data_IF_716810254947
#
_entry.id   IF_716810254947
#
_cell.length_a   1.000
_cell.length_b   1.000
_cell.length_c   1.000
_cell.angle_alpha   90.00
_cell.angle_beta   90.00
_cell.angle_gamma   90.00
#
_symmetry.space_group_name_H-M   'P 1'
#
loop_
_entity.id
_entity.type
_entity.pdbx_description
1 polymer ?
#
# COMPACT_ATOMS: atom_id res chain seq x y z
N UNK A 1 14.62 59.89 -0.88
CA UNK A 1 12.90 59.50 -0.59
C UNK A 1 12.91 58.44 -2.18
N UNK A 2 12.73 57.14 -2.07
CA UNK A 2 11.97 56.38 -1.27
C UNK A 2 12.62 55.08 -1.56
N UNK A 3 12.76 54.00 -0.65
CA UNK A 3 13.01 53.02 -1.08
C UNK A 3 11.88 51.76 -0.63
N UNK A 4 11.36 51.15 -1.27
CA UNK A 4 9.89 50.50 -1.16
C UNK A 4 10.11 49.55 0.22
N UNK A 5 9.67 48.75 1.23
CA UNK A 5 9.76 48.16 2.08
C UNK A 5 9.95 46.61 1.76
N UNK A 6 11.09 45.87 1.57
CA UNK A 6 11.38 44.77 1.20
C UNK A 6 10.52 43.56 2.50
N UNK A 7 9.51 43.51 1.91
CA UNK A 7 8.60 42.31 2.60
C UNK A 7 9.73 41.12 2.83
N UNK A 8 9.78 40.93 4.41
CA UNK A 8 9.84 39.80 5.57
C UNK A 8 10.93 38.57 4.84
N UNK A 9 12.36 38.60 4.97
CA UNK A 9 13.00 37.46 4.53
C UNK A 9 13.14 36.89 6.18
N UNK A 10 12.01 36.41 6.91
CA UNK A 10 12.04 35.55 7.51
C UNK A 10 11.01 34.31 8.08
N UNK A 11 11.14 33.73 6.82
CA UNK A 11 10.00 32.55 7.19
C UNK A 11 10.51 31.30 5.98
N UNK A 12 11.27 31.78 5.19
CA UNK A 12 11.75 30.62 4.29
C UNK A 12 12.46 29.26 4.58
N UNK A 13 13.59 29.41 5.42
CA UNK A 13 14.62 28.76 5.59
C UNK A 13 14.28 27.74 6.63
N UNK A 14 13.46 28.01 7.59
CA UNK A 14 13.01 26.50 8.59
C UNK A 14 12.10 26.06 7.95
N UNK A 15 11.26 26.25 6.95
CA UNK A 15 10.33 25.56 6.00
C UNK A 15 10.85 24.48 5.23
N UNK A 16 11.99 25.17 4.44
CA UNK A 16 12.65 24.47 3.38
C UNK A 16 13.80 23.33 4.06
N UNK A 17 14.18 23.79 5.21
CA UNK A 17 15.08 22.68 6.25
C UNK A 17 13.69 21.33 6.19
N UNK A 18 12.85 21.52 7.07
CA UNK A 18 11.74 20.83 7.13
C UNK A 18 11.30 19.81 6.11
N UNK A 19 11.07 20.87 5.11
CA UNK A 19 10.83 19.95 3.36
C UNK A 19 11.93 19.16 2.94
N UNK A 20 12.90 19.68 3.15
CA UNK A 20 14.29 19.14 3.18
C UNK A 20 14.60 17.58 4.19
N UNK A 21 14.74 17.75 5.46
CA UNK A 21 14.42 16.48 6.25
C UNK A 21 13.19 15.33 6.45
N UNK A 22 11.73 15.95 5.55
CA UNK A 22 10.50 14.93 5.02
C UNK A 22 11.00 14.15 3.66
N UNK A 23 11.64 15.16 2.31
CA UNK A 23 11.67 14.35 1.31
C UNK A 23 13.10 13.44 1.78
N UNK A 24 13.96 13.78 2.56
CA UNK A 24 14.90 12.91 2.10
C UNK A 24 14.26 11.50 3.52
N UNK A 25 13.59 11.62 4.20
CA UNK A 25 12.90 10.23 4.86
C UNK A 25 12.18 9.60 4.47
N UNK A 26 11.28 10.42 3.13
CA UNK A 26 10.05 9.22 2.85
C UNK A 26 10.84 8.74 1.08
N UNK A 27 12.34 9.32 0.72
CA UNK A 27 12.79 8.81 -0.54
C UNK A 27 13.94 7.30 -0.02
N UNK A 28 14.11 7.18 1.39
CA UNK A 28 14.48 6.04 1.91
C UNK A 28 13.38 5.00 2.15
N UNK A 29 12.27 4.70 1.56
CA UNK A 29 11.29 3.92 0.93
C UNK A 29 10.97 3.74 0.13
N UNK A 30 11.73 4.08 -0.67
CA UNK A 30 11.55 3.37 -1.95
C UNK A 30 13.18 2.02 -2.63
N UNK A 31 13.43 1.94 -1.44
CA UNK A 31 14.36 0.81 -1.87
C UNK A 31 13.70 -0.58 -1.66
N UNK A 32 13.46 -0.69 -3.50
CA UNK A 32 12.99 -2.13 -3.65
C UNK A 32 12.29 -3.20 -2.21
N UNK A 33 11.16 -3.51 -2.35
CA UNK A 33 10.91 -4.38 -1.28
C UNK A 33 11.53 -5.91 -1.92
N UNK A 34 11.65 -6.03 -1.32
CA UNK A 34 12.86 -7.44 -1.68
C UNK A 34 11.54 -8.32 -2.24
N UNK A 35 11.75 -8.53 -3.24
CA UNK A 35 10.81 -9.77 -4.34
C UNK A 35 10.42 -10.85 -3.33
N UNK A 36 9.22 -10.92 -2.46
CA UNK A 36 9.09 -11.82 -1.05
C UNK A 36 9.64 -13.07 -1.42
N UNK A 37 10.79 -13.88 -0.66
CA UNK A 37 11.30 -14.97 -0.55
C UNK A 37 9.89 -16.29 -0.86
N UNK A 38 9.48 -16.27 -1.84
CA UNK A 38 8.79 -17.51 -1.88
C UNK A 38 8.80 -18.41 -0.70
N UNK A 39 8.33 -18.22 0.42
CA UNK A 39 8.27 -19.45 1.59
C UNK A 39 7.40 -20.29 0.72
N UNK A 40 7.42 -21.41 0.81
CA UNK A 40 6.72 -22.10 0.30
C UNK A 40 5.36 -22.32 1.34
N UNK A 41 4.23 -21.92 0.77
CA UNK A 41 3.14 -21.99 1.60
C UNK A 41 2.81 -20.31 2.34
N UNK A 42 3.26 -19.29 1.32
CA UNK A 42 2.79 -17.84 1.69
C UNK A 42 1.36 -17.73 1.08
N UNK A 43 0.30 -17.27 1.63
CA UNK A 43 -1.16 -16.98 1.20
C UNK A 43 -0.07 -15.17 0.48
N UNK A 44 -0.66 -15.07 -0.45
CA UNK A 44 -0.75 -13.56 -1.39
C UNK A 44 -1.39 -13.09 -1.37
N UNK A 45 -1.51 -12.14 -0.93
CA UNK A 45 -2.89 -10.78 -0.29
C UNK A 45 -2.94 -10.20 -2.13
N UNK A 46 -3.91 -10.81 -2.30
CA UNK A 46 -4.35 -10.09 -4.01
C UNK A 46 -5.33 -9.52 -4.30
N UNK A 47 -5.65 -8.41 -4.84
CA UNK A 47 -7.01 -7.92 -5.13
C UNK A 47 -7.33 -8.65 -6.46
N UNK A 48 -8.17 -9.47 -6.70
CA UNK A 48 -9.21 -10.23 -6.93
C UNK A 48 -10.52 -10.17 -7.35
N UNK A 49 -11.58 -9.73 -8.45
CA UNK A 49 -12.70 -9.89 -8.27
C UNK A 49 -13.25 -10.76 -8.69
N UNK A 50 -14.54 -10.56 -7.69
CA UNK A 50 -14.99 -12.01 -8.10
C UNK A 50 -16.83 -11.53 -7.89
N UNK A 51 -17.35 -12.60 -8.92
CA UNK A 51 -18.51 -12.53 -8.85
C UNK A 51 -19.83 -12.38 -7.41
N UNK A 52 -20.65 -11.35 -7.38
CA UNK A 52 -21.25 -10.88 -6.00
C UNK A 52 -21.88 -12.10 -5.52
N UNK A 53 -22.42 -13.20 -6.37
CA UNK A 53 -23.66 -14.42 -6.22
C UNK A 53 -21.99 -15.21 -5.26
N UNK A 54 -21.26 -15.49 -6.16
CA UNK A 54 -20.19 -16.51 -5.34
C UNK A 54 -19.76 -16.02 -3.96
N UNK A 55 -19.52 -14.74 -3.62
CA UNK A 55 -18.87 -13.95 -2.88
C UNK A 55 -20.04 -14.35 -1.47
N UNK A 56 -21.24 -14.08 -1.72
CA UNK A 56 -22.12 -14.49 -0.93
C UNK A 56 -22.94 -15.64 -0.51
N UNK A 57 -22.69 -16.48 -1.49
CA UNK A 57 -22.27 -18.41 -1.36
C UNK A 57 -21.29 -18.29 -0.42
N UNK A 58 -19.82 -18.01 -0.43
CA UNK A 58 -19.04 -18.55 0.16
C UNK A 58 -19.41 -17.60 1.74
N UNK A 59 -19.55 -16.66 1.76
CA UNK A 59 -19.98 -15.51 3.05
C UNK A 59 -20.74 -16.19 3.75
N UNK A 60 -21.76 -16.92 3.38
CA UNK A 60 -23.11 -17.58 3.97
C UNK A 60 -22.37 -19.02 4.67
N UNK A 61 -21.61 -19.42 4.28
CA UNK A 61 -20.87 -20.83 4.75
C UNK A 61 -20.39 -20.59 6.27
N UNK A 62 -20.26 -19.11 6.83
CA UNK A 62 -19.49 -18.86 7.84
C UNK A 62 -18.12 -18.19 8.24
N UNK A 63 -17.12 -18.17 9.14
CA UNK A 63 -16.18 -17.86 9.56
C UNK A 63 -15.01 -19.00 8.52
N UNK A 64 -14.46 -18.53 8.08
CA UNK A 64 -13.10 -19.45 6.83
C UNK A 64 -13.41 -18.98 5.79
N UNK A 65 -14.52 -18.37 5.11
CA UNK A 65 -15.13 -18.52 4.04
C UNK A 65 -13.82 -18.32 2.76
N UNK A 66 -13.12 -17.09 2.96
CA UNK A 66 -11.43 -17.14 2.02
C UNK A 66 -10.64 -18.15 2.16
N UNK A 67 -10.75 -19.15 3.58
CA UNK A 67 -10.09 -20.57 2.63
C UNK A 67 -11.02 -21.38 1.68
N UNK A 68 -11.94 -21.40 2.00
CA UNK A 68 -13.05 -22.30 1.35
C UNK A 68 -12.65 -21.99 -0.24
N UNK A 69 -13.12 -20.85 -0.60
CA UNK A 69 -12.89 -20.28 -1.86
C UNK A 69 -11.73 -20.64 -2.39
N UNK A 70 -10.28 -20.83 -1.32
CA UNK A 70 -9.03 -20.59 -2.38
C UNK A 70 -8.71 -22.50 -2.60
N UNK A 71 -9.43 -22.93 -1.59
CA UNK A 71 -9.69 -24.31 -1.82
C UNK A 71 -10.16 -24.96 -2.87
N UNK A 72 -11.42 -24.41 -3.11
CA UNK A 72 -12.12 -24.28 -4.60
C UNK A 72 -11.26 -24.57 -5.88
N UNK A 73 -10.51 -22.66 -5.76
CA UNK A 73 -9.68 -22.08 -6.76
C UNK A 73 -8.54 -23.05 -6.74
N UNK A 74 -7.81 -23.89 -5.88
CA UNK A 74 -7.13 -24.70 -5.99
C UNK A 74 -6.91 -26.20 -6.44
N UNK A 75 -8.43 -26.72 -6.17
CA UNK A 75 -9.28 -28.24 -6.80
C UNK A 75 -9.25 -27.60 -8.58
N UNK A 76 -9.82 -26.72 -9.13
CA UNK A 76 -10.43 -26.64 -9.99
C UNK A 76 -9.11 -25.89 -10.71
N UNK A 77 -7.92 -25.20 -10.39
CA UNK A 77 -6.54 -25.32 -10.87
C UNK A 77 -5.47 -26.25 -10.79
N UNK A 78 -6.41 -27.36 -10.02
CA UNK A 78 -5.65 -28.72 -9.78
C UNK A 78 -4.32 -28.73 -9.06
N UNK A 79 -3.82 -27.65 -8.12
CA UNK A 79 -2.79 -27.69 -7.55
C UNK A 79 -3.15 -27.80 -6.15
#
# INVERSE_FOLDING_TARGET
MMMPPGKSRRGDSARDAAEAAFKSATKKSIEAVPQARKLPGVKELVSLRIDQDVLEYFQGTGPGWQERINAVLRKAAGI
#
